data_IF_942548213721
#
_entry.id   IF_942548213721
#
_cell.length_a   1.000
_cell.length_b   1.000
_cell.length_c   1.000
_cell.angle_alpha   90.00
_cell.angle_beta   90.00
_cell.angle_gamma   90.00
#
_symmetry.space_group_name_H-M   'P 1'
#
loop_
_entity.id
_entity.type
_entity.pdbx_description
1 polymer ?
#
# COMPACT_ATOMS: atom_id res chain seq x y z
N UNK A 1 -9.23 -33.03 11.32
CA UNK A 1 -8.94 -31.42 11.63
C UNK A 1 -9.82 -30.75 11.16
N UNK A 2 -10.66 -30.14 11.76
CA UNK A 2 -11.48 -28.97 11.53
C UNK A 2 -10.73 -27.93 10.96
N UNK A 3 -10.85 -27.32 9.72
CA UNK A 3 -10.13 -26.23 9.28
C UNK A 3 -11.02 -24.97 10.21
N UNK A 4 -9.62 -24.01 10.56
CA UNK A 4 -10.31 -23.13 11.19
C UNK A 4 -10.98 -22.23 9.78
N UNK A 5 -11.67 -21.00 10.19
CA UNK A 5 -11.91 -20.11 9.04
C UNK A 5 -11.43 -18.53 8.98
N UNK A 6 -10.85 -17.99 8.29
CA UNK A 6 -10.09 -17.13 8.62
C UNK A 6 -10.97 -15.59 9.41
N UNK A 7 -12.50 -15.83 9.47
CA UNK A 7 -13.67 -15.12 10.07
C UNK A 7 -13.53 -15.14 11.33
N UNK A 8 -13.02 -17.13 11.59
CA UNK A 8 -12.80 -17.44 13.34
C UNK A 8 -11.74 -17.07 14.21
N UNK A 9 -10.92 -16.49 13.56
CA UNK A 9 -9.35 -16.34 13.50
C UNK A 9 -9.74 -14.60 14.29
N UNK A 10 -9.97 -14.02 13.18
CA UNK A 10 -10.52 -12.79 13.37
C UNK A 10 -11.33 -12.29 14.56
N UNK A 11 -12.46 -12.99 14.78
CA UNK A 11 -13.49 -12.75 16.15
C UNK A 11 -12.52 -13.46 17.02
N UNK A 12 -12.37 -14.47 17.45
CA UNK A 12 -11.86 -15.31 18.36
C UNK A 12 -10.29 -15.30 18.93
N UNK A 13 -9.42 -14.90 18.14
CA UNK A 13 -8.47 -14.09 18.15
C UNK A 13 -7.77 -12.82 18.58
N UNK A 14 -7.32 -12.30 19.71
CA UNK A 14 -7.62 -11.17 19.64
C UNK A 14 -5.86 -10.60 19.30
N UNK A 15 -4.99 -11.20 19.52
CA UNK A 15 -3.71 -11.33 19.09
C UNK A 15 -3.57 -11.10 17.43
N UNK A 16 -4.46 -12.36 16.67
CA UNK A 16 -4.56 -12.06 15.49
C UNK A 16 -5.60 -10.96 14.38
N UNK A 17 -5.67 -10.28 15.65
CA UNK A 17 -7.33 -9.39 14.97
C UNK A 17 -5.84 -8.16 15.45
N UNK A 18 -5.25 -7.96 15.92
CA UNK A 18 -4.45 -6.82 16.34
C UNK A 18 -3.13 -7.09 15.22
N UNK A 19 -2.71 -7.89 14.86
CA UNK A 19 -1.43 -7.83 13.73
C UNK A 19 -2.39 -8.00 12.71
N UNK A 20 -3.72 -8.60 12.48
CA UNK A 20 -4.34 -8.04 11.03
C UNK A 20 -4.65 -6.22 10.58
N UNK A 21 -4.92 -6.02 12.14
CA UNK A 21 -5.87 -4.45 11.56
C UNK A 21 -4.17 -3.59 11.29
N UNK A 22 -3.10 -3.43 11.57
CA UNK A 22 -1.84 -2.75 11.48
C UNK A 22 -1.46 -2.89 10.06
N UNK A 23 -1.19 -4.21 8.86
CA UNK A 23 -1.21 -4.16 7.95
C UNK A 23 -2.03 -2.93 7.45
N UNK A 24 -3.79 -3.60 7.71
CA UNK A 24 -4.44 -2.98 7.20
C UNK A 24 -4.55 -1.41 7.02
N UNK A 25 -3.97 -0.96 8.18
CA UNK A 25 -3.89 0.74 8.41
C UNK A 25 -3.13 1.10 7.65
N UNK A 26 -1.96 0.61 8.04
CA UNK A 26 -0.09 0.72 7.20
C UNK A 26 -0.79 0.92 5.60
N UNK A 27 -1.64 0.23 5.13
CA UNK A 27 -2.07 -0.44 3.77
C UNK A 27 -2.67 1.15 3.03
N UNK A 28 -3.79 1.03 3.89
CA UNK A 28 -4.28 2.58 3.90
C UNK A 28 -3.61 3.89 3.81
N UNK A 29 -3.25 3.94 5.13
CA UNK A 29 -1.74 5.20 4.68
C UNK A 29 -0.80 5.07 3.81
N UNK A 30 -0.43 3.88 3.41
CA UNK A 30 0.48 3.94 1.72
C UNK A 30 -0.32 4.08 0.89
N UNK A 31 -1.90 4.12 0.35
CA UNK A 31 -2.60 4.53 -0.80
C UNK A 31 -2.58 5.77 -0.42
N UNK A 32 -3.12 6.67 0.59
CA UNK A 32 -3.13 8.58 0.84
C UNK A 32 -1.94 8.93 0.82
N UNK A 33 -0.57 8.49 1.41
CA UNK A 33 0.59 9.04 0.52
C UNK A 33 0.84 8.37 -0.67
N UNK A 34 0.61 7.68 -1.28
CA UNK A 34 0.17 7.27 -2.69
C UNK A 34 -0.14 8.79 -3.75
N UNK A 35 -1.43 8.71 -3.38
CA UNK A 35 -2.06 9.57 -3.65
C UNK A 35 -2.03 11.20 -3.60
N UNK A 36 -1.55 11.55 -2.32
CA UNK A 36 -0.63 13.07 -2.09
C UNK A 36 0.44 13.53 -2.80
N UNK A 37 1.42 11.95 -2.96
CA UNK A 37 2.51 12.29 -3.56
C UNK A 37 2.38 12.33 -5.44
N UNK A 38 1.24 11.73 -6.05
CA UNK A 38 0.87 12.40 -7.32
C UNK A 38 -0.09 13.73 -7.59
N UNK A 39 -0.64 14.09 -6.36
CA UNK A 39 -1.11 15.75 -6.39
C UNK A 39 0.10 16.77 -6.45
N UNK A 40 1.47 16.34 -5.41
CA UNK A 40 2.51 17.27 -5.45
C UNK A 40 2.99 17.19 -6.64
N UNK A 41 3.66 15.63 -7.03
CA UNK A 41 4.52 15.76 -8.18
C UNK A 41 3.56 16.69 -9.62
N UNK A 42 1.80 16.83 -9.76
CA UNK A 42 1.15 17.82 -10.37
C UNK A 42 1.38 18.98 -10.25
N UNK A 43 1.52 19.42 -8.65
CA UNK A 43 1.98 21.08 -8.87
C UNK A 43 2.88 21.40 -9.25
N UNK A 44 3.80 20.60 -8.82
CA UNK A 44 4.90 20.94 -9.55
C UNK A 44 5.54 20.92 -10.41
N UNK A 45 4.92 20.28 -11.62
CA UNK A 45 5.21 19.88 -12.74
C UNK A 45 4.59 20.32 -13.94
N UNK A 46 3.46 21.57 -13.15
CA UNK A 46 2.28 22.37 -13.92
C UNK A 46 1.69 21.20 -14.14
N UNK A 47 1.23 20.30 -14.22
CA UNK A 47 0.01 19.12 -14.49
C UNK A 47 1.13 18.10 -15.97
N UNK A 48 2.26 18.65 -15.78
CA UNK A 48 2.62 17.43 -17.05
C UNK A 48 2.65 16.08 -16.60
N UNK A 49 2.17 15.19 -17.70
CA UNK A 49 1.50 14.02 -17.76
C UNK A 49 2.65 12.76 -17.50
N UNK A 50 4.05 13.71 -18.22
CA UNK A 50 5.27 12.84 -18.29
C UNK A 50 5.76 12.77 -17.46
N UNK A 51 6.18 13.94 -15.94
CA UNK A 51 6.41 13.61 -14.97
C UNK A 51 5.90 12.63 -14.21
N UNK A 52 4.43 12.85 -13.85
CA UNK A 52 4.06 11.51 -13.24
C UNK A 52 3.81 10.16 -13.93
N UNK A 53 4.04 10.02 -14.93
CA UNK A 53 4.72 8.69 -15.70
C UNK A 53 5.75 8.75 -15.52
N UNK A 54 6.88 9.12 -15.20
CA UNK A 54 8.12 9.10 -14.94
C UNK A 54 8.40 8.53 -13.21
N UNK A 55 7.45 9.26 -12.48
CA UNK A 55 7.19 8.98 -11.35
C UNK A 55 6.51 7.89 -10.70
N UNK A 56 5.82 6.83 -11.43
CA UNK A 56 5.19 5.77 -11.34
C UNK A 56 5.95 4.74 -12.05
N UNK A 57 6.67 4.47 -13.08
CA UNK A 57 7.82 3.85 -13.77
C UNK A 57 8.88 3.52 -12.66
N UNK A 58 9.43 4.82 -11.71
CA UNK A 58 10.68 4.98 -11.01
C UNK A 58 10.40 4.63 -9.42
N UNK A 59 8.43 4.42 -9.22
CA UNK A 59 8.68 3.55 -8.20
C UNK A 59 8.35 2.15 -8.39
N UNK A 60 8.80 1.61 -9.66
CA UNK A 60 8.99 -0.29 -9.81
C UNK A 60 10.26 -0.33 -9.65
N UNK A 61 11.06 0.73 -9.93
CA UNK A 61 12.30 0.38 -9.97
C UNK A 61 12.98 -0.80 -9.01
N UNK A 62 12.57 -0.05 -7.72
CA UNK A 62 13.35 -1.00 -6.51
C UNK A 62 12.58 -2.27 -6.49
N UNK A 63 11.02 -2.46 -6.40
CA UNK A 63 10.58 -3.89 -6.66
C UNK A 63 11.48 -4.79 -8.15
N UNK A 64 11.44 -4.37 -9.33
CA UNK A 64 12.14 -4.69 -9.93
C UNK A 64 13.42 -5.07 -10.02
N UNK A 65 14.59 -4.46 -9.24
CA UNK A 65 15.95 -5.20 -8.76
C UNK A 65 15.92 -5.48 -7.62
N UNK A 66 15.01 -5.67 -6.75
CA UNK A 66 15.48 -5.95 -5.58
C UNK A 66 14.25 -7.67 -4.88
N UNK A 67 13.25 -7.54 -5.84
CA UNK A 67 12.54 -8.62 -5.29
C UNK A 67 13.04 -9.67 -5.37
N UNK A 68 12.85 -10.57 -4.62
CA UNK A 68 13.10 -11.89 -4.01
C UNK A 68 12.59 -12.73 -5.62
#
# INVERSE_FOLDING_TARGET
MDSLTYMQLLRRNRSFRRLWTGPVISELGNWFNFIAALGVVRVVSNAAPEATTLVLLFRMVPFTLFAP
#
